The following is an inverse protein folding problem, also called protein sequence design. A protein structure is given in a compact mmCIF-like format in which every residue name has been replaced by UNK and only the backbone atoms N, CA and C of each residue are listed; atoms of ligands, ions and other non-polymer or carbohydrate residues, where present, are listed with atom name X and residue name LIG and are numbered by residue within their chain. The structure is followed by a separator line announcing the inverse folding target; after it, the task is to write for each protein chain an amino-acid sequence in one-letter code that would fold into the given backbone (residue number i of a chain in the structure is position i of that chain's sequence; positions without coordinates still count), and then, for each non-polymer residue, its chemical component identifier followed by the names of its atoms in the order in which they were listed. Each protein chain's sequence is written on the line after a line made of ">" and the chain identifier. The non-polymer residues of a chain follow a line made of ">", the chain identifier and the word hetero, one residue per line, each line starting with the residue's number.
data_IF_418877534793
#
_entry.id   IF_418877534793
#
_cell.length_a   1.000
_cell.length_b   1.000
_cell.length_c   1.000
_cell.angle_alpha   90.00
_cell.angle_beta   90.00
_cell.angle_gamma   90.00
#
_symmetry.space_group_name_H-M   'P 1'
#
loop_
_entity.id
_entity.type
_entity.pdbx_description
1 polymer ?
#
# COMPACT_ATOMS: atom_id res chain seq x y z
N UNK A 1 51.15 -1.89 14.10
CA UNK A 1 49.51 -2.32 14.46
C UNK A 1 48.56 -1.83 14.12
N UNK A 2 47.96 -1.93 13.21
CA UNK A 2 46.74 -1.19 12.36
C UNK A 2 45.15 -1.25 13.02
N UNK A 3 44.86 0.03 14.16
CA UNK A 3 43.76 0.14 14.69
C UNK A 3 42.66 0.66 13.64
N UNK A 4 42.20 0.51 12.99
CA UNK A 4 41.13 0.76 12.09
C UNK A 4 40.08 1.10 12.67
N UNK A 5 39.64 2.34 12.91
CA UNK A 5 39.07 3.32 13.74
C UNK A 5 37.89 2.52 12.41
N UNK A 6 36.22 1.74 12.74
CA UNK A 6 35.53 2.19 11.68
C UNK A 6 35.46 2.99 11.49
N UNK A 7 35.44 3.01 9.93
CA UNK A 7 34.93 4.14 9.31
C UNK A 7 33.09 4.28 9.48
N UNK A 8 33.00 5.62 9.24
CA UNK A 8 31.92 6.10 9.17
C UNK A 8 30.46 5.47 9.46
N UNK A 9 30.55 4.55 8.28
CA UNK A 9 29.16 3.36 8.21
C UNK A 9 29.16 2.41 9.03
N UNK A 10 29.97 1.94 9.84
CA UNK A 10 29.04 0.57 10.62
C UNK A 10 28.64 1.02 11.47
N UNK A 11 28.53 1.98 12.33
CA UNK A 11 27.77 2.56 13.26
C UNK A 11 26.57 3.15 12.93
N UNK A 12 26.60 3.71 11.47
CA UNK A 12 25.63 4.24 10.93
C UNK A 12 24.31 3.33 10.60
N UNK A 13 25.21 1.99 10.06
CA UNK A 13 24.57 0.57 9.28
C UNK A 13 23.49 0.46 11.00
N UNK A 14 24.35 0.11 11.74
CA UNK A 14 24.21 -0.48 13.03
C UNK A 14 23.08 0.20 13.30
N UNK A 15 22.90 1.51 13.52
CA UNK A 15 21.76 2.74 14.18
C UNK A 15 20.83 2.26 13.15
N UNK A 16 20.81 2.27 12.05
CA UNK A 16 19.70 2.11 10.65
C UNK A 16 19.40 0.44 10.70
N UNK A 17 20.12 -0.61 11.41
CA UNK A 17 19.63 -1.74 12.13
C UNK A 17 18.38 -1.85 13.07
N UNK A 18 19.44 -1.16 13.78
CA UNK A 18 18.50 -1.06 14.98
C UNK A 18 17.13 -0.22 15.17
N UNK A 19 17.05 1.17 13.90
CA UNK A 19 15.92 1.54 13.71
C UNK A 19 14.54 0.26 13.38
N UNK A 20 15.00 -0.05 12.10
CA UNK A 20 14.21 -1.36 11.26
C UNK A 20 13.66 -1.81 11.99
N UNK A 21 14.59 -2.56 12.68
CA UNK A 21 13.96 -2.98 14.46
C UNK A 21 12.92 -2.72 15.30
N UNK A 22 11.74 -1.45 15.19
CA UNK A 22 11.12 -0.79 15.17
C UNK A 22 10.01 -0.89 14.54
N UNK A 23 8.81 -0.85 14.32
CA UNK A 23 7.61 -0.79 13.87
C UNK A 23 7.61 0.66 13.16
N UNK A 24 8.43 2.03 14.07
CA UNK A 24 8.04 3.24 13.14
C UNK A 24 9.24 3.56 12.82
N UNK A 25 10.56 2.92 12.56
CA UNK A 25 11.69 2.87 11.87
C UNK A 25 11.70 2.42 10.48
N UNK A 26 10.50 1.16 10.83
CA UNK A 26 9.77 0.27 9.25
C UNK A 26 9.17 1.56 8.85
N UNK A 27 8.16 1.63 9.07
CA UNK A 27 6.58 2.76 8.31
C UNK A 27 7.45 4.01 8.08
N UNK A 28 8.05 4.50 8.81
CA UNK A 28 8.41 5.91 8.00
C UNK A 28 9.79 5.93 7.35
N UNK A 29 10.43 4.80 6.92
CA UNK A 29 11.52 3.86 5.88
C UNK A 29 11.08 4.42 4.75
N UNK A 30 11.96 5.83 4.25
CA UNK A 30 11.46 6.26 2.81
C UNK A 30 11.75 4.95 2.08
N UNK A 31 12.29 3.81 1.89
CA UNK A 31 12.55 2.78 1.20
C UNK A 31 11.80 1.76 1.27
N UNK A 32 10.55 1.86 2.47
CA UNK A 32 9.75 0.81 2.56
C UNK A 32 8.10 1.45 1.75
N UNK A 33 8.13 1.90 0.58
CA UNK A 33 7.02 2.70 -0.05
C UNK A 33 6.11 1.69 -0.67
N UNK A 34 6.29 0.36 -0.41
CA UNK A 34 5.29 -0.57 -1.13
C UNK A 34 5.67 -0.84 -2.84
N UNK A 35 6.83 -0.26 -3.21
CA UNK A 35 7.30 -0.09 -4.36
C UNK A 35 7.25 -1.85 -4.85
N UNK A 36 6.74 -2.62 -5.99
CA UNK A 36 6.89 -3.86 -6.50
C UNK A 36 6.07 -4.60 -5.20
N UNK A 37 4.92 -4.38 -4.59
CA UNK A 37 4.40 -5.22 -3.43
C UNK A 37 2.69 -5.22 -4.20
N UNK A 38 2.19 -6.15 -4.43
CA UNK A 38 0.75 -6.29 -5.10
C UNK A 38 0.19 -6.59 -3.94
N UNK A 39 -0.98 -5.90 -3.06
CA UNK A 39 -2.15 -6.33 -2.34
C UNK A 39 -3.37 -6.65 -2.90
N UNK A 40 -3.87 -7.83 -2.38
CA UNK A 40 -5.20 -8.02 -2.33
C UNK A 40 -5.86 -8.49 -1.97
N UNK A 41 -6.95 -6.83 -1.33
CA UNK A 41 -8.01 -6.58 -0.72
C UNK A 41 -9.38 -7.43 -1.03
N UNK A 42 -9.72 -8.10 0.37
CA UNK A 42 -11.20 -8.76 0.17
C UNK A 42 -11.76 -8.36 0.95
N UNK A 43 -12.68 -7.47 0.56
CA UNK A 43 -13.22 -6.10 1.66
C UNK A 43 -14.60 -6.06 0.91
N UNK A 44 -15.44 -4.82 1.25
CA UNK A 44 -16.81 -4.38 0.62
C UNK A 44 -16.41 -3.81 -0.92
N UNK A 45 -15.35 -3.65 -1.56
CA UNK A 45 -14.78 -2.96 -2.67
C UNK A 45 -14.12 -2.00 -2.44
N UNK A 46 -13.52 -1.20 -3.15
CA UNK A 46 -12.78 -0.15 -3.47
C UNK A 46 -13.45 1.48 -4.34
N UNK A 47 -13.54 2.12 -4.25
CA UNK A 47 -13.73 2.88 -4.68
C UNK A 47 -12.50 4.02 -5.06
N UNK A 48 -12.04 3.85 -6.62
CA UNK A 48 -10.70 3.81 -6.77
C UNK A 48 -10.66 5.52 -7.21
N UNK A 49 -11.66 5.98 -7.87
CA UNK A 49 -11.79 7.55 -7.85
C UNK A 49 -11.74 8.45 -6.69
N UNK A 50 -12.69 7.88 -5.74
CA UNK A 50 -12.06 8.79 -4.30
C UNK A 50 -10.54 8.68 -4.08
N UNK A 51 -10.21 7.51 -4.03
CA UNK A 51 -8.28 7.08 -3.55
C UNK A 51 -7.63 8.11 -4.69
N UNK A 52 -7.51 8.11 -5.89
CA UNK A 52 -7.03 8.80 -6.94
C UNK A 52 -6.88 10.32 -6.64
N UNK A 53 -8.32 10.79 -6.53
CA UNK A 53 -8.93 12.06 -6.01
C UNK A 53 -7.59 12.90 -5.16
N UNK A 54 -7.77 11.96 -4.27
CA UNK A 54 -6.94 12.50 -2.55
C UNK A 54 -5.53 12.26 -2.46
N UNK A 55 -4.74 11.52 -3.62
CA UNK A 55 -3.74 11.19 -3.64
C UNK A 55 -2.68 11.96 -5.12
N UNK A 56 -3.93 12.68 -5.88
CA UNK A 56 -3.31 13.24 -7.05
C UNK A 56 -2.62 14.70 -6.54
N UNK A 57 -1.23 14.81 -6.75
CA UNK A 57 -0.90 15.46 -6.51
C UNK A 57 -0.04 15.68 -5.24
N UNK A 58 0.65 14.61 -4.44
CA UNK A 58 1.07 14.01 -3.49
C UNK A 58 2.18 13.75 -3.55
N UNK A 59 2.61 12.86 -5.06
CA UNK A 59 3.84 12.58 -5.23
C UNK A 59 3.46 10.68 -5.25
N UNK A 60 2.81 10.48 -4.81
CA UNK A 60 2.08 8.87 -5.59
C UNK A 60 1.82 9.03 -6.75
N UNK A 61 2.22 8.27 -7.15
CA UNK A 61 2.26 7.19 -8.44
C UNK A 61 0.91 6.47 -8.57
N UNK A 62 -0.19 6.70 -8.14
CA UNK A 62 -1.18 5.97 -7.95
C UNK A 62 -1.60 5.12 -9.15
N UNK A 63 -1.54 3.81 -8.92
CA UNK A 63 -1.19 2.72 -9.83
C UNK A 63 -3.36 2.48 -10.05
N UNK A 64 -3.63 2.27 -11.60
CA UNK A 64 -4.83 1.59 -11.70
C UNK A 64 -5.40 0.33 -10.52
N UNK A 65 -6.47 0.71 -9.74
CA UNK A 65 -6.84 -0.08 -8.83
C UNK A 65 -8.05 -1.26 -9.96
N UNK A 66 -7.49 -2.49 -9.71
CA UNK A 66 -7.96 -3.78 -9.98
C UNK A 66 -9.66 -4.09 -9.73
N UNK A 67 -10.40 -4.54 -10.35
CA UNK A 67 -11.55 -4.64 -9.40
C UNK A 67 -12.36 -6.45 -10.16
N UNK A 68 -12.82 -6.85 -8.84
CA UNK A 68 -13.25 -7.94 -9.12
C UNK A 68 -14.33 -8.15 -7.58
N UNK A 69 -15.57 -8.38 -8.26
CA UNK A 69 -17.10 -8.26 -7.48
C UNK A 69 -17.07 -10.22 -7.88
N UNK A 70 -17.17 -10.85 -6.83
CA UNK A 70 -17.41 -12.39 -6.74
C UNK A 70 -19.48 -12.51 -6.38
N UNK A 71 -19.54 -12.44 -7.60
CA UNK A 71 -21.32 -13.39 -7.23
C UNK A 71 -21.01 -15.07 -7.48
N UNK A 72 -22.33 -15.49 -7.06
CA UNK A 72 -22.57 -16.91 -6.81
C UNK A 72 -22.18 -17.56 -8.26
N UNK A 73 -22.79 -16.47 -9.23
CA UNK A 73 -22.76 -17.39 -10.60
C UNK A 73 -21.09 -17.35 -11.50
N UNK A 74 -20.12 -16.26 -10.69
CA UNK A 74 -18.39 -15.71 -11.06
C UNK A 74 -18.29 -14.96 -10.73
N UNK A 75 -17.49 -14.14 -11.41
CA UNK A 75 -16.63 -13.19 -11.25
C UNK A 75 -16.67 -11.89 -12.37
N UNK A 76 -17.05 -10.94 -11.58
CA UNK A 76 -17.18 -9.64 -12.55
C UNK A 76 -16.85 -8.72 -12.40
N UNK A 77 -16.10 -7.71 -13.76
CA UNK A 77 -15.21 -6.76 -13.37
C UNK A 77 -16.44 -5.82 -13.24
N UNK A 78 -16.04 -5.13 -11.68
CA UNK A 78 -16.71 -4.06 -11.12
C UNK A 78 -16.23 -2.49 -11.49
N UNK A 79 -15.24 -2.26 -12.19
CA UNK A 79 -14.84 -1.08 -12.27
C UNK A 79 -16.10 0.12 -12.95
N UNK A 80 -16.62 -0.18 -13.44
CA UNK A 80 -17.98 0.40 -14.00
C UNK A 80 -18.92 0.58 -13.51
N UNK A 81 -18.89 -0.12 -12.50
CA UNK A 81 -20.41 -0.28 -11.89
C UNK A 81 -21.04 0.53 -11.05
N UNK A 82 -20.62 1.37 -10.18
CA UNK A 82 -20.25 2.81 -9.97
C UNK A 82 -19.74 2.67 -8.35
N UNK A 83 -19.90 3.73 -7.51
CA UNK A 83 -19.30 3.24 -6.48
C UNK A 83 -19.47 2.08 -5.12
N UNK A 84 -18.94 1.13 -4.44
CA UNK A 84 -19.47 0.34 -3.65
C UNK A 84 -20.23 0.96 -2.80
N UNK A 85 -21.18 0.09 -2.19
CA UNK A 85 -22.64 0.61 -1.16
C UNK A 85 -21.74 0.73 -0.09
N UNK A 86 -20.57 -0.35 0.29
CA UNK A 86 -20.26 -0.08 1.95
C UNK A 86 -18.79 0.71 1.67
N UNK A 87 -18.18 1.45 2.57
CA UNK A 87 -17.53 2.20 1.90
C UNK A 87 -15.73 1.72 2.94
N UNK A 88 -16.33 0.24 3.45
CA UNK A 88 -15.21 -0.21 4.39
C UNK A 88 -13.91 -0.82 3.61
N UNK A 89 -14.02 -1.66 2.76
CA UNK A 89 -12.79 -1.74 1.37
C UNK A 89 -12.32 0.04 0.83
N UNK A 90 -12.78 0.57 0.98
CA UNK A 90 -12.41 1.91 0.36
C UNK A 90 -11.16 2.85 1.37
N UNK A 91 -11.64 2.86 2.82
CA UNK A 91 -11.33 2.84 3.98
C UNK A 91 -9.73 2.15 4.29
N UNK A 92 -9.80 0.63 4.27
CA UNK A 92 -8.98 0.05 4.56
C UNK A 92 -7.54 0.50 3.00
N UNK A 93 -8.15 0.36 1.93
CA UNK A 93 -7.37 0.72 0.77
C UNK A 93 -6.73 2.31 0.82
N UNK A 94 -7.29 3.34 1.56
CA UNK A 94 -6.95 4.33 2.34
C UNK A 94 -5.55 4.07 3.32
N UNK A 95 -5.63 3.55 4.12
CA UNK A 95 -5.36 2.93 5.04
C UNK A 95 -3.54 2.68 4.45
N UNK A 96 -3.53 1.60 3.34
CA UNK A 96 -2.38 0.82 3.06
C UNK A 96 -1.91 1.95 2.07
N UNK A 97 -2.13 2.48 1.05
CA UNK A 97 -2.17 3.39 0.50
C UNK A 97 -1.30 4.50 1.15
N UNK A 98 -1.50 5.15 2.23
CA UNK A 98 -0.66 5.77 3.39
C UNK A 98 0.55 5.44 3.64
N UNK A 99 0.36 4.15 3.77
CA UNK A 99 1.67 3.48 4.17
C UNK A 99 2.63 2.86 2.87
N UNK A 100 2.02 2.42 2.14
CA UNK A 100 2.67 1.67 0.97
C UNK A 100 2.01 2.36 -0.44
N UNK A 101 2.86 3.56 -0.37
CA UNK A 101 2.04 4.64 -1.39
C UNK A 101 2.38 4.11 -3.20
N UNK A 102 3.43 3.00 -3.35
CA UNK A 102 3.67 2.81 -4.26
C UNK A 102 3.03 1.21 -4.80
N UNK A 103 2.46 0.64 -3.62
CA UNK A 103 1.43 -0.83 -4.07
C UNK A 103 1.13 -0.87 -5.37
N UNK A 104 0.78 -1.97 -5.65
CA UNK A 104 -0.51 -2.27 -6.86
C UNK A 104 -1.55 -2.79 -6.09
N UNK A 105 -2.81 -2.62 -6.12
CA UNK A 105 -3.97 -2.95 -5.05
C UNK A 105 -4.89 -3.47 -6.15
N UNK A 106 -5.55 -4.57 -6.07
CA UNK A 106 -6.21 -5.87 -6.38
C UNK A 106 -7.57 -5.94 -5.53
N UNK A 107 -8.54 -5.16 -5.80
CA UNK A 107 -9.77 -4.98 -4.88
C UNK A 107 -10.67 -6.45 -5.18
N UNK A 108 -10.72 -7.34 -4.33
CA UNK A 108 -11.98 -8.27 -4.71
C UNK A 108 -13.22 -8.25 -3.64
N UNK A 109 -14.18 -7.52 -4.71
CA UNK A 109 -15.48 -7.18 -3.38
C UNK A 109 -16.03 -8.55 -3.59
N UNK A 110 -16.90 -9.09 -1.97
CA UNK A 110 -16.66 -10.26 -1.92
C UNK A 110 -18.40 -10.29 -0.81
N UNK A 111 -19.06 -8.75 -0.91
CA UNK A 111 -19.90 -8.51 0.34
C UNK A 111 -21.14 -8.25 -0.47
N UNK A 112 -21.03 -8.39 -2.08
CA UNK A 112 -22.63 -7.34 -3.62
C UNK A 112 -23.72 -6.73 -2.52
#
# INVERSE_FOLDING_TARGET
>A
MIEGAPSFDFFKALQNLIKLGFLNGLIENPLADGSNVNIALIDTGVNAVKLQTKFDGKGVNFKPIIHALFKPDGIVDYSSTGSPLLPHGTVVADILLTHAPQAQIYSANVFD
#
